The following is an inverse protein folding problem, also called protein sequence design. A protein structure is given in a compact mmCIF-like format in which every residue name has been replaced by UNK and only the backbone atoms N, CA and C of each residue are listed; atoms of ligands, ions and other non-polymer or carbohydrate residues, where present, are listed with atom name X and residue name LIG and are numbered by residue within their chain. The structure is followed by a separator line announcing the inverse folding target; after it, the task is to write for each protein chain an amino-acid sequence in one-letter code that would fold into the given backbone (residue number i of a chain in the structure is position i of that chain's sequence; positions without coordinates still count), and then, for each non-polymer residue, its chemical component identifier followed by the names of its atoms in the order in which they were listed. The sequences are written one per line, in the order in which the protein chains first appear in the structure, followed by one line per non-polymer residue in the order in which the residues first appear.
data_IF_614004307669
#
_entry.id   IF_614004307669
#
_cell.length_a   1.000
_cell.length_b   1.000
_cell.length_c   1.000
_cell.angle_alpha   90.00
_cell.angle_beta   90.00
_cell.angle_gamma   90.00
#
_symmetry.space_group_name_H-M   'P 1'
#
loop_
_entity.id
_entity.type
_entity.pdbx_description
1 polymer ?
#
# COMPACT_ATOMS: atom_id res chain seq x y z
N UNK A 1 17.79 16.12 3.27
CA UNK A 1 18.87 15.82 3.38
C UNK A 1 19.04 14.28 2.81
N UNK A 2 17.53 13.31 3.38
CA UNK A 2 17.29 12.06 2.17
C UNK A 2 17.22 11.97 0.84
N UNK A 3 16.67 12.82 0.50
CA UNK A 3 16.34 13.24 -0.98
C UNK A 3 17.09 13.79 -1.82
N UNK A 4 18.64 14.40 -0.62
CA UNK A 4 19.97 14.63 -1.87
C UNK A 4 20.74 13.41 -1.78
N UNK A 5 20.84 12.25 -1.08
CA UNK A 5 21.62 11.34 -0.68
C UNK A 5 21.27 10.08 -1.78
N UNK A 6 19.88 9.81 -2.18
CA UNK A 6 18.97 8.90 -2.63
C UNK A 6 18.26 9.25 -3.93
N UNK A 7 18.43 8.15 -4.60
CA UNK A 7 17.47 8.39 -5.84
C UNK A 7 15.96 8.52 -5.32
N UNK A 8 14.79 8.82 -6.56
CA UNK A 8 13.54 8.66 -5.87
C UNK A 8 13.06 7.50 -6.04
N UNK A 9 13.39 6.68 -6.49
CA UNK A 9 13.10 4.94 -6.73
C UNK A 9 13.34 4.37 -5.86
N UNK A 10 14.74 4.78 -5.04
CA UNK A 10 15.38 4.16 -4.00
C UNK A 10 13.91 4.24 -2.70
N UNK A 11 14.12 6.00 -2.61
CA UNK A 11 13.12 6.35 -1.64
C UNK A 11 11.63 5.60 -2.08
N UNK A 12 11.08 5.85 -2.95
CA UNK A 12 9.66 4.91 -3.04
C UNK A 12 9.56 3.30 -2.60
N UNK A 13 11.12 2.51 -3.08
CA UNK A 13 11.07 0.99 -3.25
C UNK A 13 11.01 1.07 -1.28
N UNK A 14 12.15 1.84 -0.44
CA UNK A 14 11.97 1.87 0.90
C UNK A 14 10.38 2.09 1.76
N UNK A 15 10.06 3.47 0.70
CA UNK A 15 8.68 3.69 1.42
C UNK A 15 7.06 2.07 0.83
N UNK A 16 7.64 2.08 -0.19
CA UNK A 16 6.38 0.79 -0.14
C UNK A 16 6.71 -0.18 0.68
N UNK A 17 8.15 -0.71 0.58
CA UNK A 17 8.21 -2.15 1.73
C UNK A 17 8.78 -1.68 3.61
N UNK A 18 8.47 -1.00 3.65
CA UNK A 18 8.44 -0.45 5.12
C UNK A 18 7.50 -0.60 5.63
N UNK A 19 6.42 0.74 5.12
CA UNK A 19 4.72 1.36 5.43
C UNK A 19 4.21 -0.35 6.24
N UNK A 20 3.02 0.51 6.95
CA UNK A 20 1.96 -0.61 7.87
C UNK A 20 0.92 -0.58 7.23
N UNK A 21 0.44 -1.31 6.44
CA UNK A 21 -0.77 -1.39 5.59
C UNK A 21 -1.87 -1.85 5.95
N UNK A 22 -1.94 -2.53 7.43
CA UNK A 22 -2.95 -2.68 8.31
C UNK A 22 -3.13 -4.21 7.92
N UNK A 23 -3.85 -5.08 9.30
CA UNK A 23 -3.65 -6.74 9.37
C UNK A 23 -2.27 -7.20 9.27
N UNK A 24 -1.11 -6.47 10.28
CA UNK A 24 0.14 -6.76 10.20
C UNK A 24 0.70 -7.18 8.52
N UNK A 25 0.15 -6.43 7.62
CA UNK A 25 1.09 -6.05 6.41
C UNK A 25 2.00 -4.98 6.71
N UNK A 26 3.30 -5.64 6.95
CA UNK A 26 4.31 -4.34 6.54
C UNK A 26 4.89 -4.14 4.70
N UNK A 27 4.87 -3.40 4.39
CA UNK A 27 5.52 -3.79 2.85
C UNK A 27 4.14 -4.05 1.92
N UNK A 28 4.30 -3.83 0.76
CA UNK A 28 3.61 -3.74 -0.40
C UNK A 28 3.41 -4.99 -0.53
N UNK A 29 3.73 -5.90 -0.78
CA UNK A 29 4.14 -7.55 -1.00
C UNK A 29 2.88 -8.03 -0.08
N UNK A 30 3.56 -7.81 1.24
CA UNK A 30 2.48 -8.55 2.54
C UNK A 30 1.10 -7.75 1.96
N UNK A 31 1.03 -7.05 1.87
CA UNK A 31 -0.23 -6.21 1.74
C UNK A 31 -1.26 -6.93 0.45
N UNK A 32 -0.24 -6.98 -0.68
CA UNK A 32 -1.26 -7.41 -1.55
C UNK A 32 -1.49 -9.03 -1.63
N UNK A 33 -0.60 -9.38 -0.70
CA UNK A 33 -0.77 -11.02 -0.17
C UNK A 33 -2.51 -11.36 0.87
N UNK A 34 -2.11 -10.29 1.41
CA UNK A 34 -3.58 -10.27 2.79
C UNK A 34 -4.60 -9.65 2.17
N UNK A 35 -4.71 -8.99 1.13
CA UNK A 35 -6.01 -8.05 0.54
C UNK A 35 -6.38 -8.56 -0.58
N UNK A 36 -5.65 -9.23 -1.53
CA UNK A 36 -5.64 -10.15 -2.94
C UNK A 36 -5.27 -11.37 -2.96
N UNK A 37 -4.52 -11.27 -1.80
CA UNK A 37 -3.62 -13.33 -2.38
C UNK A 37 -2.99 -13.56 -4.01
N UNK A 38 -2.14 -12.76 -3.96
CA UNK A 38 -1.46 -12.17 -5.29
C UNK A 38 -0.31 -11.44 -4.81
N UNK A 39 1.05 -11.66 -5.76
CA UNK A 39 2.38 -10.99 -5.91
C UNK A 39 1.91 -9.39 -6.16
N UNK A 40 2.98 -8.68 -5.46
CA UNK A 40 2.23 -7.07 -5.69
C UNK A 40 2.89 -6.60 -6.99
N UNK A 41 3.48 -7.71 -7.78
CA UNK A 41 3.75 -7.08 -9.52
C UNK A 41 2.44 -8.00 -10.28
N UNK A 42 1.50 -8.41 -10.01
CA UNK A 42 0.50 -9.15 -10.59
C UNK A 42 -0.91 -8.21 -10.55
N UNK A 43 -0.60 -7.16 -9.54
CA UNK A 43 -1.50 -5.98 -9.33
C UNK A 43 -2.48 -5.73 -10.44
N UNK A 44 -3.97 -5.72 -10.68
CA UNK A 44 -4.05 -4.69 -11.62
C UNK A 44 -4.51 -3.30 -10.87
N UNK A 45 -4.63 -2.27 -12.50
CA UNK A 45 -4.75 -0.47 -11.52
C UNK A 45 -5.77 -0.23 -10.44
N UNK A 46 -6.97 -0.80 -10.30
CA UNK A 46 -7.96 -1.13 -9.22
C UNK A 46 -7.15 -1.44 -7.60
N UNK A 47 -6.81 -2.51 -7.86
CA UNK A 47 -5.89 -3.18 -6.77
C UNK A 47 -4.57 -2.52 -6.07
N UNK A 48 -4.12 -2.28 -6.75
CA UNK A 48 -2.94 -1.18 -6.97
C UNK A 48 -3.50 0.23 -6.16
N UNK A 49 -3.77 0.75 -6.64
CA UNK A 49 -4.99 2.08 -5.90
C UNK A 49 -5.49 1.77 -4.97
N UNK A 50 -6.04 0.95 -4.33
CA UNK A 50 -6.95 0.23 -3.10
C UNK A 50 -5.66 0.51 -2.42
N UNK A 51 -4.50 -0.24 -2.34
CA UNK A 51 -3.35 -0.48 -1.13
C UNK A 51 -2.78 1.05 -1.34
N UNK A 52 -2.38 1.48 -2.26
CA UNK A 52 -1.75 2.99 -2.25
C UNK A 52 -2.17 3.87 -1.02
N UNK A 53 -3.47 3.69 -1.10
CA UNK A 53 -4.46 4.80 0.08
C UNK A 53 -4.37 4.62 1.80
N UNK A 54 -3.42 3.22 1.63
CA UNK A 54 -3.72 2.26 3.44
C UNK A 54 -3.04 2.74 3.95
N UNK A 55 -1.50 2.83 3.75
CA UNK A 55 -0.51 3.35 4.23
C UNK A 55 -0.69 5.11 5.10
N UNK A 56 -1.37 5.95 4.97
CA UNK A 56 -1.88 7.04 4.83
C UNK A 56 -2.83 6.91 6.53
N UNK A 57 -3.66 5.95 6.61
CA UNK A 57 -4.87 5.57 7.57
C UNK A 57 -4.49 4.05 7.78
N UNK A 58 -3.99 3.35 8.06
CA UNK A 58 -3.97 1.73 8.13
C UNK A 58 -5.53 0.87 8.51
N UNK A 59 -5.76 1.69 9.65
CA UNK A 59 -6.89 1.31 9.99
C UNK A 59 -8.50 1.74 8.91
N UNK A 60 -8.24 2.52 7.96
CA UNK A 60 -9.19 2.55 6.58
C UNK A 60 -9.13 1.46 5.44
N UNK A 61 -8.85 0.28 6.07
CA UNK A 61 -8.43 -0.94 5.02
C UNK A 61 -9.94 -1.58 4.82
N UNK A 62 -9.42 -2.13 3.50
CA UNK A 62 -10.75 -3.18 3.20
C UNK A 62 -11.03 -4.14 4.07
N UNK A 63 -10.45 -4.57 5.09
CA UNK A 63 -10.61 -5.52 5.65
C UNK A 63 -11.70 -5.13 6.90
N UNK A 64 -11.24 -3.49 7.41
CA UNK A 64 -11.79 -3.33 8.80
C UNK A 64 -12.89 -2.00 8.33
N UNK A 65 -12.96 -1.41 7.17
CA UNK A 65 -13.36 -0.63 6.61
C UNK A 65 -13.47 -0.27 5.33
N UNK A 66 -14.29 -1.06 4.88
CA UNK A 66 -14.61 -1.22 3.55
C UNK A 66 -15.13 0.17 2.37
N UNK A 67 -15.71 0.59 3.07
CA UNK A 67 -17.22 2.02 2.43
C UNK A 67 -15.45 2.74 2.16
N UNK A 68 -14.94 3.35 3.07
CA UNK A 68 -14.20 4.12 3.40
C UNK A 68 -12.46 3.73 1.93
N UNK A 69 -11.90 2.55 2.58
CA UNK A 69 -11.50 1.86 1.44
C UNK A 69 -11.65 1.98 0.08
N UNK A 70 -12.95 1.79 0.04
CA UNK A 70 -13.10 2.50 -1.69
C UNK A 70 -13.93 3.40 -2.05
N UNK A 71 -13.99 4.38 -0.61
CA UNK A 71 -13.89 5.69 -1.42
C UNK A 71 -12.69 6.62 -1.56
N UNK A 72 -11.73 5.71 -0.52
CA UNK A 72 -9.99 6.50 -1.05
C UNK A 72 -9.40 5.64 -2.11
N UNK A 73 -10.00 4.74 -2.53
CA UNK A 73 -9.73 4.03 -3.75
C UNK A 73 -9.40 5.48 -4.97
N UNK A 74 -10.57 6.02 -5.20
CA UNK A 74 -10.81 6.57 -6.39
C UNK A 74 -10.25 8.34 -6.15
N UNK A 75 -9.16 8.49 -5.16
CA UNK A 75 -8.28 10.01 -4.78
C UNK A 75 -7.22 9.46 -5.00
#
# INVERSE_FOLDING_TARGET
EVTRRFPKEKLLEWYLNYNFYGNLAYGVEAASQVYFGKSARDLNLAEAAMLAAIPQYPALNPIDNPEDAKRRQGV
#
